data_IF_718912896162
#
_entry.id   IF_718912896162
#
_cell.length_a   1.000
_cell.length_b   1.000
_cell.length_c   1.000
_cell.angle_alpha   90.00
_cell.angle_beta   90.00
_cell.angle_gamma   90.00
#
_symmetry.space_group_name_H-M   'P 1'
#
loop_
_entity.id
_entity.type
_entity.pdbx_description
1 polymer ?
#
# COMPACT_ATOMS: atom_id res chain seq x y z
N UNK A 1 -10.01 -13.49 -0.49
CA UNK A 1 -8.82 -13.06 -1.96
C UNK A 1 -7.62 -13.68 -1.38
N UNK A 2 -6.55 -13.24 -0.08
CA UNK A 2 -5.10 -13.49 -0.01
C UNK A 2 -5.05 -14.72 -0.34
N UNK A 3 -5.68 -15.77 0.08
CA UNK A 3 -5.37 -17.24 -0.37
C UNK A 3 -5.08 -17.40 -1.60
N UNK A 4 -6.11 -16.72 -2.93
CA UNK A 4 -6.02 -16.90 -3.76
C UNK A 4 -4.77 -16.58 -4.63
N UNK A 5 -4.09 -15.20 -4.14
CA UNK A 5 -3.20 -14.72 -4.17
C UNK A 5 -1.98 -15.33 -3.92
N UNK A 6 -1.90 -15.84 -3.27
CA UNK A 6 -0.75 -16.88 -2.54
C UNK A 6 -0.46 -18.52 -3.72
N UNK A 7 -2.09 -18.71 -4.32
CA UNK A 7 -1.96 -19.71 -5.13
C UNK A 7 -1.75 -19.26 -6.29
N UNK A 8 -1.94 -18.39 -6.97
CA UNK A 8 -1.63 -17.66 -8.10
C UNK A 8 -0.12 -17.41 -7.95
N UNK A 9 0.36 -16.97 -6.84
CA UNK A 9 2.27 -16.85 -6.64
C UNK A 9 3.03 -17.65 -6.77
N UNK A 10 2.63 -19.21 -6.57
CA UNK A 10 2.89 -20.41 -6.20
C UNK A 10 2.94 -21.06 -7.57
N UNK A 11 1.45 -21.02 -8.46
CA UNK A 11 1.74 -21.32 -9.61
C UNK A 11 2.97 -21.36 -10.74
N UNK A 12 4.20 -22.45 -11.23
CA UNK A 12 4.90 -21.47 -11.93
C UNK A 12 4.63 -20.86 -13.98
N UNK A 13 2.86 -21.61 -14.50
CA UNK A 13 2.28 -21.68 -15.22
C UNK A 13 1.89 -20.48 -15.63
N UNK A 14 1.03 -19.88 -14.30
CA UNK A 14 0.55 -18.43 -14.03
C UNK A 14 0.85 -17.32 -13.44
N UNK A 15 1.26 -16.31 -14.64
CA UNK A 15 2.01 -14.95 -14.52
C UNK A 15 3.61 -15.53 -14.10
N UNK A 16 4.53 -16.00 -14.77
CA UNK A 16 5.75 -16.15 -14.48
C UNK A 16 6.55 -14.82 -14.47
N UNK A 17 7.64 -15.22 -13.35
CA UNK A 17 8.20 -13.73 -13.04
C UNK A 17 7.48 -12.53 -12.62
N UNK A 18 6.18 -12.80 -12.50
CA UNK A 18 5.44 -11.86 -11.60
C UNK A 18 5.08 -11.64 -10.60
N UNK A 19 5.12 -10.89 -9.39
CA UNK A 19 4.68 -11.25 -7.86
C UNK A 19 3.49 -10.45 -7.77
N UNK A 20 1.78 -10.97 -7.81
CA UNK A 20 0.96 -10.46 -6.86
C UNK A 20 1.23 -10.23 -5.60
N UNK A 21 0.94 -8.63 -5.29
CA UNK A 21 -0.03 -8.22 -3.96
C UNK A 21 -0.49 -7.36 -3.66
N UNK A 22 -1.30 -7.41 -2.68
CA UNK A 22 -2.49 -6.72 -2.74
C UNK A 22 -2.56 -6.02 -1.70
N UNK A 23 -3.73 -5.04 -2.08
CA UNK A 23 -4.14 -3.53 -0.35
C UNK A 23 -5.61 -3.93 -0.68
N UNK A 24 -6.32 -4.20 0.60
CA UNK A 24 -7.42 -4.68 0.92
C UNK A 24 -7.76 -4.02 1.92
N UNK A 25 -8.89 -2.86 1.56
CA UNK A 25 -9.54 -1.98 2.30
C UNK A 25 -11.10 -2.23 2.29
N UNK A 26 -11.75 -2.28 3.82
CA UNK A 26 -12.91 -2.38 4.19
C UNK A 26 -13.96 -1.13 3.82
N UNK A 27 -15.33 -1.80 3.06
CA UNK A 27 -16.08 -0.23 2.67
C UNK A 27 -17.37 -0.18 3.73
N UNK A 28 -17.23 -1.34 4.71
CA UNK A 28 -18.52 -1.01 5.89
C UNK A 28 -19.37 -0.93 5.51
N UNK A 29 -19.98 -1.42 4.52
CA UNK A 29 -20.91 -0.75 3.40
C UNK A 29 -21.67 0.06 3.39
N UNK A 30 -20.79 0.97 3.07
CA UNK A 30 -21.28 2.82 3.10
C UNK A 30 -20.45 2.74 2.30
N UNK A 31 -20.83 3.48 1.22
CA UNK A 31 -20.81 3.71 -0.09
C UNK A 31 -19.64 5.11 -0.11
N UNK A 32 -20.09 5.90 0.84
CA UNK A 32 -18.89 6.88 0.90
C UNK A 32 -17.69 6.86 1.88
N UNK A 33 -17.69 6.08 2.41
CA UNK A 33 -16.16 5.09 3.34
C UNK A 33 -15.75 4.68 2.03
N UNK A 34 -16.40 3.65 1.14
CA UNK A 34 -16.06 2.84 0.16
C UNK A 34 -15.02 3.47 -0.93
N UNK A 35 -16.41 5.08 -1.69
CA UNK A 35 -15.78 6.18 -2.11
C UNK A 35 -14.24 6.78 -1.89
N UNK A 36 -14.08 7.14 -0.76
CA UNK A 36 -12.99 7.77 -0.17
C UNK A 36 -11.53 6.58 0.07
N UNK A 37 -11.90 5.32 0.02
CA UNK A 37 -10.98 4.27 0.26
C UNK A 37 -10.80 4.27 -1.47
N UNK A 38 -11.18 4.13 -2.05
CA UNK A 38 -11.05 3.69 -3.87
C UNK A 38 -10.37 4.66 -4.18
N UNK A 39 -10.66 6.50 -3.72
CA UNK A 39 -9.42 7.52 -4.06
C UNK A 39 -8.70 7.13 -3.76
N UNK A 40 -8.31 6.82 -2.66
CA UNK A 40 -6.79 6.44 -2.47
C UNK A 40 -6.09 5.61 -3.59
N UNK A 41 -6.80 4.75 -4.59
CA UNK A 41 -5.95 3.95 -5.41
C UNK A 41 -5.93 5.20 -6.52
N UNK A 42 -6.38 6.06 -6.51
CA UNK A 42 -6.35 6.51 -7.94
C UNK A 42 -5.56 8.04 -8.04
N UNK A 43 -5.54 8.29 -6.44
CA UNK A 43 -4.53 9.69 -5.96
C UNK A 43 -3.02 9.45 -7.02
N UNK A 44 -2.78 8.31 -6.82
CA UNK A 44 -1.13 8.05 -7.73
C UNK A 44 -1.49 8.17 -9.39
N UNK A 45 -2.30 8.31 -9.82
CA UNK A 45 -2.69 8.39 -11.34
C UNK A 45 -2.48 9.81 -11.64
N UNK A 46 -3.70 10.62 -10.59
CA UNK A 46 -3.80 12.09 -11.06
C UNK A 46 -2.34 13.00 -10.87
N UNK A 47 -1.87 13.15 -11.97
CA UNK A 47 -0.87 14.34 -12.18
C UNK A 47 -1.04 15.35 -11.35
N UNK A 48 -0.51 16.26 -10.43
CA UNK A 48 -0.60 17.58 -9.94
C UNK A 48 -0.05 17.97 -10.46
N UNK A 49 -0.62 19.34 -11.49
CA UNK A 49 0.04 20.31 -12.27
C UNK A 49 0.02 21.43 -11.24
N UNK A 50 1.59 21.50 -10.85
CA UNK A 50 2.11 22.25 -9.45
C UNK A 50 2.54 23.77 -10.33
N UNK A 51 2.52 23.67 -10.93
CA UNK A 51 2.45 25.16 -11.61
C UNK A 51 1.64 26.52 -11.01
N UNK A 52 0.43 25.85 -10.68
CA UNK A 52 -0.56 27.15 -10.39
C UNK A 52 -1.28 27.35 -8.51
N UNK A 53 -0.40 26.44 -7.85
CA UNK A 53 -0.06 26.24 -6.34
C UNK A 53 0.77 27.10 -6.02
N UNK A 54 -0.04 28.23 -5.19
CA UNK A 54 1.47 29.39 -4.15
C UNK A 54 0.32 29.18 -3.03
N UNK A 55 1.54 28.88 -2.02
CA UNK A 55 1.39 29.02 -0.21
C UNK A 55 1.17 30.41 -0.40
N UNK A 56 0.02 30.77 0.68
CA UNK A 56 -0.13 32.53 1.39
C UNK A 56 1.25 32.80 1.65
N UNK A 57 2.12 32.44 2.01
CA UNK A 57 3.39 32.27 2.43
C UNK A 57 4.28 32.64 1.45
N UNK A 58 3.86 31.96 0.64
CA UNK A 58 5.31 32.37 -0.55
C UNK A 58 6.06 31.18 -0.58
N UNK A 59 6.08 29.94 0.31
CA UNK A 59 6.84 29.00 0.30
C UNK A 59 6.68 27.68 -1.14
N UNK A 60 6.94 27.26 -1.33
CA UNK A 60 7.05 26.02 -2.53
C UNK A 60 5.65 24.98 -1.65
N UNK A 61 5.36 24.89 -2.29
CA UNK A 61 3.99 23.55 -2.43
C UNK A 61 4.87 22.37 -1.85
N UNK A 62 4.43 21.67 -0.60
CA UNK A 62 5.05 20.03 -0.59
C UNK A 62 4.37 19.30 -1.27
N UNK A 63 3.84 18.50 -2.04
CA UNK A 63 3.16 17.74 -2.68
C UNK A 63 4.37 16.33 -1.71
N UNK A 64 3.23 15.74 -1.23
CA UNK A 64 3.77 14.16 -0.95
C UNK A 64 3.44 13.46 -2.24
N UNK A 65 4.31 12.72 -2.61
CA UNK A 65 4.02 11.64 -4.01
C UNK A 65 3.30 10.59 -3.68
N UNK A 66 2.25 10.19 -3.75
CA UNK A 66 1.66 9.14 -3.45
C UNK A 66 2.07 8.14 -3.69
N UNK A 67 2.08 6.81 -2.97
CA UNK A 67 3.12 5.69 -2.67
C UNK A 67 2.80 5.25 -4.04
N UNK A 68 3.46 4.95 -4.59
CA UNK A 68 3.50 3.88 -6.18
C UNK A 68 2.96 2.47 -5.67
N UNK A 69 1.54 2.15 -5.94
CA UNK A 69 1.68 0.60 -6.14
C UNK A 69 2.02 -0.26 -6.83
N UNK A 70 2.97 0.06 -7.26
CA UNK A 70 3.90 -0.73 -8.21
C UNK A 70 4.55 -1.70 -7.40
N UNK A 71 4.40 -3.01 -7.94
CA UNK A 71 5.19 -4.17 -7.12
C UNK A 71 6.27 -4.43 -6.63
N UNK A 72 6.79 -3.99 -5.22
CA UNK A 72 8.11 -3.53 -4.78
C UNK A 72 8.56 -5.75 -4.77
N UNK A 73 9.57 -5.78 -5.76
CA UNK A 73 10.04 -7.13 -5.59
C UNK A 73 10.57 -7.26 -4.20
N UNK A 74 9.42 -8.06 -3.36
CA UNK A 74 10.65 -8.84 -2.53
C UNK A 74 10.99 -9.82 -2.33
N UNK A 75 12.65 -8.98 -3.02
CA UNK A 75 13.81 -9.54 -2.64
C UNK A 75 13.62 -9.75 -1.05
N UNK A 76 13.48 -11.26 -0.35
CA UNK A 76 13.28 -11.13 1.33
C UNK A 76 14.29 -10.38 1.39
N UNK A 77 13.27 -9.11 2.66
CA UNK A 77 13.77 -8.95 3.81
C UNK A 77 12.75 -9.60 4.84
N UNK A 78 13.58 -10.91 5.71
CA UNK A 78 12.89 -10.99 6.42
C UNK A 78 12.04 -10.02 7.23
N UNK A 79 10.95 -9.99 7.52
CA UNK A 79 10.29 -9.51 8.77
C UNK A 79 10.64 -9.74 9.91
N UNK A 80 11.79 -9.15 10.43
CA UNK A 80 12.23 -9.86 12.09
C UNK A 80 10.97 -9.28 12.77
N UNK A 81 10.57 -10.63 13.00
CA UNK A 81 9.79 -10.76 14.34
C UNK A 81 10.26 -9.89 15.86
N UNK A 82 9.98 -8.62 16.08
CA UNK A 82 10.47 -8.11 16.91
C UNK A 82 9.64 -9.08 18.05
N UNK A 83 10.34 -9.85 18.52
CA UNK A 83 10.26 -10.74 20.00
C UNK A 83 10.54 -9.31 21.03
N UNK A 84 9.69 -8.65 21.45
CA UNK A 84 9.44 -8.02 22.72
C UNK A 84 9.45 -9.23 24.00
N UNK A 85 10.24 -9.61 24.18
CA UNK A 85 10.94 -10.31 25.31
C UNK A 85 11.14 -9.43 26.59
N UNK A 86 10.46 -9.30 27.60
CA UNK A 86 10.66 -9.27 29.28
C UNK A 86 9.06 -9.06 29.44
N UNK A 87 8.93 -9.91 30.94
CA UNK A 87 9.75 -10.87 31.86
C UNK A 87 8.54 -11.72 32.79
N UNK A 88 8.40 -12.61 33.25
CA UNK A 88 8.32 -13.73 33.31
C UNK A 88 6.98 -14.20 34.82
N UNK A 89 6.25 -15.04 34.00
CA UNK A 89 5.24 -15.73 35.18
C UNK A 89 5.76 -16.70 35.73
N UNK A 90 6.65 -16.60 36.97
CA UNK A 90 6.84 -17.83 38.08
C UNK A 90 5.35 -17.97 38.63
N UNK A 91 4.89 -19.50 38.66
CA UNK A 91 4.46 -20.18 40.03
C UNK A 91 3.81 -21.40 39.00
#
# INVERSE_FOLDING_TARGET
>A
MLFAIDQINKDPELLPNVTLGARVLDTCSRDTYALEQSLTFVQALIEKDASDVRCANGDPPIFAKPDKIVGRDRRRRQLGVHHGGQHPAAL
#
